data_IF_341622384491
#
_entry.id   IF_341622384491
#
_cell.length_a   1.000
_cell.length_b   1.000
_cell.length_c   1.000
_cell.angle_alpha   90.00
_cell.angle_beta   90.00
_cell.angle_gamma   90.00
#
_symmetry.space_group_name_H-M   'P 1'
#
loop_
_entity.id
_entity.type
_entity.pdbx_description
1 polymer ?
#
# COMPACT_ATOMS: atom_id res chain seq x y z
N UNK A 1 31.75 3.51 -8.75
CA UNK A 1 32.24 1.96 -7.97
C UNK A 1 32.17 0.92 -9.05
N UNK A 2 33.50 0.21 -8.99
CA UNK A 2 33.35 -0.77 -9.80
C UNK A 2 33.14 -1.68 -8.82
N UNK A 3 32.14 -2.95 -9.22
CA UNK A 3 32.11 -3.91 -8.60
C UNK A 3 33.11 -4.79 -8.39
N UNK A 4 33.29 -5.25 -6.91
CA UNK A 4 34.24 -6.49 -6.93
C UNK A 4 33.61 -7.97 -6.95
N UNK A 5 34.53 -8.34 -8.24
CA UNK A 5 33.88 -9.92 -8.29
C UNK A 5 34.83 -11.08 -7.37
N UNK A 6 34.35 -11.97 -7.35
CA UNK A 6 35.33 -13.50 -6.86
C UNK A 6 36.31 -13.67 -7.60
N UNK A 7 37.42 -13.91 -7.22
CA UNK A 7 39.06 -14.54 -7.35
C UNK A 7 38.74 -15.37 -8.75
N UNK A 8 39.70 -15.22 -9.63
CA UNK A 8 39.12 -16.23 -10.66
C UNK A 8 38.81 -17.72 -10.49
N UNK A 9 39.82 -18.27 -9.00
CA UNK A 9 39.85 -19.33 -8.23
C UNK A 9 38.24 -19.56 -7.53
N UNK A 10 37.77 -18.79 -7.11
CA UNK A 10 36.67 -19.32 -6.83
C UNK A 10 35.28 -19.43 -7.86
N UNK A 11 35.41 -18.52 -8.91
CA UNK A 11 34.75 -18.60 -9.98
C UNK A 11 34.85 -19.91 -10.69
N UNK A 12 36.00 -20.91 -10.49
CA UNK A 12 35.81 -21.81 -11.21
C UNK A 12 35.53 -22.76 -10.53
N UNK A 13 35.44 -22.94 -9.03
CA UNK A 13 34.74 -23.85 -8.02
C UNK A 13 33.31 -23.72 -7.98
N UNK A 14 32.24 -22.60 -8.77
CA UNK A 14 31.19 -22.51 -8.32
C UNK A 14 30.06 -23.49 -8.88
N UNK A 15 30.12 -24.35 -8.21
CA UNK A 15 28.54 -25.04 -9.23
C UNK A 15 27.15 -24.93 -9.41
N UNK A 16 26.95 -23.75 -8.17
CA UNK A 16 25.70 -23.18 -8.04
C UNK A 16 25.50 -21.97 -7.77
N UNK A 17 24.32 -21.19 -7.48
CA UNK A 17 24.24 -20.14 -6.76
C UNK A 17 23.28 -20.07 -5.92
N UNK A 18 23.42 -19.88 -4.59
CA UNK A 18 22.37 -20.40 -3.35
C UNK A 18 21.03 -20.13 -3.75
N UNK A 19 20.90 -18.78 -3.79
CA UNK A 19 19.94 -17.38 -3.46
C UNK A 19 18.92 -18.16 -4.64
N UNK A 20 19.60 -18.17 -6.60
CA UNK A 20 18.88 -17.89 -7.20
C UNK A 20 18.34 -19.18 -7.55
N UNK A 21 19.57 -20.34 -7.23
CA UNK A 21 19.43 -21.91 -7.83
C UNK A 21 20.21 -22.01 -9.11
N UNK A 22 20.77 -21.21 -9.76
CA UNK A 22 21.39 -20.90 -11.43
C UNK A 22 22.79 -22.16 -10.54
N UNK A 23 22.86 -22.94 -11.86
CA UNK A 23 23.85 -23.79 -11.97
C UNK A 23 24.79 -23.46 -12.70
N UNK A 24 26.51 -23.52 -12.64
CA UNK A 24 27.42 -23.12 -13.11
C UNK A 24 27.38 -23.97 -14.00
N UNK A 25 28.42 -24.05 -15.33
CA UNK A 25 28.54 -25.04 -15.99
C UNK A 25 30.03 -25.78 -15.24
N UNK A 26 30.17 -26.65 -14.79
CA UNK A 26 31.52 -27.34 -14.30
C UNK A 26 32.31 -27.43 -15.54
N UNK A 27 34.14 -27.26 -14.69
CA UNK A 27 34.68 -26.97 -15.80
C UNK A 27 35.47 -28.42 -16.38
N UNK A 28 35.19 -28.37 -17.71
CA UNK A 28 35.80 -30.07 -18.31
C UNK A 28 34.43 -30.41 -19.42
N UNK A 29 33.16 -30.53 -18.79
CA UNK A 29 31.73 -30.71 -19.19
C UNK A 29 31.59 -30.69 -20.34
N UNK A 30 31.45 -31.98 -20.84
CA UNK A 30 30.74 -31.50 -22.56
C UNK A 30 29.14 -32.77 -22.70
N UNK A 31 28.32 -32.31 -23.01
CA UNK A 31 28.82 -30.93 -24.43
C UNK A 31 27.97 -29.83 -23.83
N UNK A 32 29.11 -28.86 -24.29
CA UNK A 32 29.11 -27.61 -23.19
C UNK A 32 28.04 -26.88 -23.84
N UNK A 33 27.55 -27.15 -25.09
CA UNK A 33 26.11 -26.59 -25.61
C UNK A 33 25.10 -26.54 -25.14
N UNK A 34 24.68 -27.85 -24.51
CA UNK A 34 23.62 -28.54 -23.83
C UNK A 34 23.51 -27.57 -22.31
N UNK A 35 24.82 -27.28 -21.51
CA UNK A 35 24.74 -26.95 -19.87
C UNK A 35 24.45 -25.70 -19.98
N UNK A 36 25.44 -25.02 -21.45
CA UNK A 36 25.01 -23.39 -21.80
C UNK A 36 23.50 -23.18 -21.51
N UNK A 37 22.84 -23.83 -22.28
CA UNK A 37 21.50 -24.02 -22.44
C UNK A 37 20.72 -23.90 -21.15
N UNK A 38 21.15 -24.96 -20.48
CA UNK A 38 20.52 -25.18 -19.30
C UNK A 38 20.60 -24.04 -18.31
N UNK A 39 22.08 -23.42 -17.59
CA UNK A 39 22.72 -22.29 -17.51
C UNK A 39 21.32 -21.10 -17.41
N UNK A 40 21.42 -20.75 -19.29
CA UNK A 40 20.94 -19.74 -19.51
C UNK A 40 19.25 -19.95 -19.51
N UNK A 41 18.57 -21.07 -19.61
CA UNK A 41 17.63 -21.46 -19.19
C UNK A 41 16.91 -20.62 -17.73
N UNK A 42 17.99 -21.34 -16.62
CA UNK A 42 17.78 -21.21 -15.36
C UNK A 42 17.93 -19.60 -14.98
N UNK A 43 18.70 -18.87 -15.36
CA UNK A 43 19.05 -17.68 -15.46
C UNK A 43 17.67 -16.71 -15.66
N UNK A 44 17.26 -17.05 -17.12
CA UNK A 44 15.89 -16.89 -17.58
C UNK A 44 14.67 -16.93 -16.84
N UNK A 45 14.49 -18.01 -15.45
CA UNK A 45 13.51 -18.26 -14.57
C UNK A 45 13.79 -17.12 -13.53
N UNK A 46 14.68 -17.60 -13.14
CA UNK A 46 15.26 -16.32 -11.76
C UNK A 46 14.98 -14.92 -12.42
N UNK A 47 15.42 -14.22 -13.47
CA UNK A 47 15.06 -13.03 -14.09
C UNK A 47 13.57 -12.89 -14.87
N UNK A 48 12.72 -13.57 -14.68
CA UNK A 48 12.02 -13.65 -15.79
C UNK A 48 10.70 -12.68 -15.03
N UNK A 49 10.82 -12.97 -13.53
CA UNK A 49 10.17 -11.58 -12.85
C UNK A 49 10.15 -9.88 -12.84
N UNK A 50 11.83 -9.66 -13.35
CA UNK A 50 12.06 -8.69 -13.33
C UNK A 50 11.67 -7.99 -14.33
N UNK A 51 11.36 -8.83 -16.07
CA UNK A 51 10.83 -8.16 -16.94
C UNK A 51 9.18 -8.40 -16.79
N UNK A 52 8.44 -8.39 -15.88
CA UNK A 52 7.51 -8.30 -16.00
C UNK A 52 6.74 -6.80 -15.89
N UNK A 53 6.08 -6.62 -16.74
CA UNK A 53 5.78 -5.33 -16.77
C UNK A 53 6.59 -3.91 -17.32
N UNK A 54 7.86 -4.51 -17.58
CA UNK A 54 9.10 -3.48 -18.32
C UNK A 54 8.67 -2.56 -19.80
N UNK A 55 8.82 -1.92 -19.58
CA UNK A 55 8.68 -0.77 -21.16
C UNK A 55 9.81 -0.77 -21.92
N UNK A 56 9.62 -0.87 -23.12
CA UNK A 56 11.14 -1.06 -24.08
C UNK A 56 11.13 -0.67 -24.90
N UNK A 57 11.56 0.15 -25.79
CA UNK A 57 11.59 1.09 -27.11
C UNK A 57 11.63 -0.10 -28.26
N UNK A 58 10.17 0.09 -29.45
CA UNK A 58 9.85 -0.72 -30.01
C UNK A 58 10.34 0.71 -31.75
N UNK A 59 11.52 1.56 -31.70
CA UNK A 59 11.82 2.49 -32.51
C UNK A 59 10.95 3.58 -32.64
N UNK A 60 11.49 4.81 -32.83
CA UNK A 60 10.49 6.14 -32.97
C UNK A 60 10.56 6.22 -31.71
N UNK A 61 8.63 6.84 -32.05
CA UNK A 61 7.99 7.37 -30.93
C UNK A 61 7.18 6.10 -30.15
N UNK A 62 7.18 4.09 -30.49
CA UNK A 62 6.56 3.67 -30.14
C UNK A 62 7.35 3.19 -29.17
N UNK A 63 6.62 2.91 -27.93
CA UNK A 63 6.92 1.50 -26.70
C UNK A 63 6.30 0.47 -26.55
N UNK A 64 6.51 -0.43 -25.91
CA UNK A 64 5.68 -1.42 -25.96
C UNK A 64 6.01 -2.07 -24.34
N UNK A 65 5.10 -2.88 -23.61
CA UNK A 65 5.26 -3.24 -22.02
C UNK A 65 4.96 -4.30 -22.31
N UNK A 66 5.77 -5.17 -21.21
CA UNK A 66 5.56 -6.52 -21.58
C UNK A 66 4.43 -7.09 -20.34
N UNK A 67 4.13 -7.78 -20.82
CA UNK A 67 2.79 -8.60 -19.32
C UNK A 67 3.31 -9.02 -17.99
N UNK A 68 2.47 -8.53 -16.77
CA UNK A 68 2.99 -8.67 -15.85
C UNK A 68 1.60 -8.35 -14.98
N UNK A 69 1.77 -8.86 -13.06
CA UNK A 69 0.48 -8.76 -12.70
C UNK A 69 1.22 -7.86 -11.24
N UNK A 70 0.10 -6.82 -10.65
CA UNK A 70 0.43 -6.62 -9.62
C UNK A 70 -1.16 -6.25 -8.48
N UNK A 71 -0.58 -5.99 -7.94
CA UNK A 71 -1.68 -5.81 -6.13
C UNK A 71 -1.74 -4.17 -6.08
N UNK A 72 -3.39 -4.16 -6.15
CA UNK A 72 -4.32 -3.20 -5.69
C UNK A 72 -4.92 -3.50 -4.53
N UNK A 73 -4.31 -2.53 -3.96
CA UNK A 73 -5.28 -3.37 -1.79
C UNK A 73 -5.23 -4.52 -1.93
N UNK A 74 -6.33 -5.75 -2.06
CA UNK A 74 -6.39 -6.86 -2.36
C UNK A 74 -6.78 -7.60 -3.33
N UNK A 75 -6.72 -6.63 -4.38
CA UNK A 75 -6.92 -6.81 -6.00
C UNK A 75 -5.57 -7.78 -7.25
N UNK A 76 -5.70 -8.31 -7.30
CA UNK A 76 -4.60 -8.91 -7.80
C UNK A 76 -4.64 -8.55 -9.55
N UNK A 77 -4.23 -7.30 -10.34
CA UNK A 77 -4.92 -6.71 -11.63
C UNK A 77 -3.51 -7.83 -12.58
N UNK A 78 -4.27 -7.87 -13.49
CA UNK A 78 -3.24 -8.77 -14.78
C UNK A 78 -3.10 -7.67 -15.95
N UNK A 79 -1.78 -7.56 -16.82
CA UNK A 79 -1.99 -6.75 -18.05
C UNK A 79 -0.88 -8.12 -18.79
N UNK A 80 -1.82 -7.44 -19.93
CA UNK A 80 -1.38 -8.50 -21.23
C UNK A 80 0.10 -8.93 -21.93
N UNK A 81 0.00 -7.07 -21.53
CA UNK A 81 1.32 -5.95 -22.36
C UNK A 81 0.50 -5.64 -23.36
N UNK A 82 1.13 -4.46 -24.39
CA UNK A 82 1.16 -3.74 -25.21
C UNK A 82 2.66 -3.79 -26.34
N UNK A 83 2.30 -3.19 -27.12
CA UNK A 83 3.02 -2.66 -28.44
C UNK A 83 2.44 -1.69 -29.36
N UNK A 84 3.33 -0.67 -29.94
CA UNK A 84 2.64 0.11 -31.24
C UNK A 84 2.05 1.43 -29.92
N UNK A 85 2.77 1.55 -29.03
CA UNK A 85 1.91 2.74 -27.95
C UNK A 85 2.58 4.04 -28.49
N UNK A 86 2.34 4.45 -29.36
CA UNK A 86 3.03 5.86 -29.83
C UNK A 86 2.96 7.10 -28.73
N UNK A 87 4.32 7.48 -28.34
CA UNK A 87 4.37 8.37 -27.69
C UNK A 87 3.92 10.24 -28.13
N UNK A 88 4.13 10.74 -27.78
CA UNK A 88 4.02 12.70 -27.77
C UNK A 88 5.72 12.82 -28.22
N UNK A 89 6.18 13.53 -28.76
CA UNK A 89 7.47 13.98 -29.16
C UNK A 89 7.78 15.01 -28.36
N UNK A 90 9.21 15.46 -28.73
CA UNK A 90 9.75 16.99 -27.69
C UNK A 90 9.28 16.80 -26.74
N UNK A 91 8.90 15.59 -25.55
CA UNK A 91 8.73 15.29 -24.10
C UNK A 91 9.65 15.33 -23.43
N UNK A 92 9.85 16.03 -22.57
CA UNK A 92 11.56 15.94 -21.25
C UNK A 92 11.09 14.89 -20.39
N UNK A 93 10.01 15.00 -19.94
CA UNK A 93 9.20 13.86 -19.62
C UNK A 93 7.57 12.89 -19.83
N UNK A 94 7.73 11.57 -19.65
CA UNK A 94 6.41 10.99 -20.27
C UNK A 94 5.78 10.18 -19.09
N UNK A 95 5.44 10.29 -18.06
CA UNK A 95 5.20 9.13 -16.97
C UNK A 95 4.47 8.01 -17.55
N UNK A 96 4.84 7.02 -17.71
CA UNK A 96 4.47 5.43 -17.86
C UNK A 96 3.72 5.14 -17.21
N UNK A 97 2.48 4.48 -16.83
CA UNK A 97 2.47 3.84 -16.10
C UNK A 97 0.55 3.04 -16.06
N UNK A 98 0.74 1.73 -15.18
CA UNK A 98 -1.09 1.86 -15.09
C UNK A 98 -1.90 2.10 -14.13
N UNK A 99 -3.16 2.07 -14.73
CA UNK A 99 -4.05 2.42 -13.90
C UNK A 99 -4.39 1.78 -13.01
N UNK A 100 -5.69 1.80 -11.91
CA UNK A 100 -6.41 1.10 -11.39
C UNK A 100 -7.10 -0.34 -12.05
N UNK A 101 -7.34 -0.13 -13.30
CA UNK A 101 -7.90 -0.87 -13.60
C UNK A 101 -7.45 -2.04 -14.86
N UNK A 102 -5.95 -1.24 -14.79
CA UNK A 102 -4.81 -1.98 -15.69
C UNK A 102 -4.46 -1.29 -16.70
N UNK A 103 -5.05 -0.06 -16.90
CA UNK A 103 -5.47 0.36 -18.45
C UNK A 103 -3.69 0.61 -18.61
N UNK A 104 -2.96 1.35 -19.67
CA UNK A 104 -1.43 2.01 -19.90
C UNK A 104 -2.37 3.26 -20.02
N UNK A 105 -1.36 3.93 -19.21
CA UNK A 105 -1.46 5.79 -19.51
C UNK A 105 -0.14 6.08 -20.52
N UNK A 106 -0.09 6.76 -21.09
CA UNK A 106 0.67 7.49 -21.91
C UNK A 106 0.99 8.68 -22.27
N UNK A 107 -0.29 9.63 -21.63
CA UNK A 107 -0.15 10.77 -22.09
C UNK A 107 -0.48 11.46 -20.80
N UNK A 108 0.61 11.43 -19.53
CA UNK A 108 1.00 12.18 -18.79
C UNK A 108 2.35 12.77 -18.72
N UNK A 109 2.09 13.58 -18.69
CA UNK A 109 3.43 14.92 -18.76
C UNK A 109 4.16 15.46 -17.55
N UNK A 110 3.65 15.52 -16.26
CA UNK A 110 4.02 16.76 -15.21
C UNK A 110 4.65 15.89 -14.09
N UNK A 111 3.92 14.42 -13.39
CA UNK A 111 4.43 13.51 -12.63
C UNK A 111 3.45 12.20 -12.87
N UNK A 112 4.03 11.38 -11.91
CA UNK A 112 3.03 10.36 -11.61
C UNK A 112 1.96 10.57 -10.83
N UNK A 113 0.56 10.42 -11.04
CA UNK A 113 -0.54 10.57 -9.89
C UNK A 113 -0.07 10.66 -8.65
N UNK A 114 -0.89 11.50 -7.89
CA UNK A 114 -0.95 11.38 -6.43
C UNK A 114 -1.93 9.92 -5.95
N UNK A 115 -1.31 9.25 -5.32
CA UNK A 115 -1.59 7.46 -5.03
C UNK A 115 -2.65 7.24 -3.92
N UNK A 116 -2.65 9.11 -3.43
CA UNK A 116 -4.43 9.07 -2.98
C UNK A 116 -5.42 9.52 -3.57
N UNK A 117 -4.95 10.25 -4.75
CA UNK A 117 -6.04 10.51 -6.13
C UNK A 117 -6.20 9.64 -6.79
N UNK A 118 -5.67 8.43 -7.43
CA UNK A 118 -5.40 7.51 -7.52
C UNK A 118 -4.55 6.47 -7.97
N UNK A 119 -4.58 4.93 -7.85
CA UNK A 119 -4.43 3.88 -7.72
C UNK A 119 -3.50 3.62 -8.99
N UNK A 120 -2.36 3.55 -8.70
CA UNK A 120 -1.72 2.99 -10.01
C UNK A 120 -0.06 2.19 -9.91
N UNK A 121 0.39 1.79 -10.86
CA UNK A 121 1.59 0.70 -10.94
C UNK A 121 2.60 1.72 -12.12
N UNK A 122 3.53 2.88 -11.04
CA UNK A 122 4.62 3.00 -12.48
C UNK A 122 5.72 2.24 -13.14
N UNK A 123 5.68 2.36 -14.48
CA UNK A 123 6.60 1.58 -15.00
C UNK A 123 7.72 2.40 -15.51
N UNK A 124 7.58 3.37 -16.23
CA UNK A 124 9.12 4.47 -16.67
C UNK A 124 8.59 5.58 -16.49
N UNK A 125 9.55 6.55 -16.55
CA UNK A 125 9.64 8.01 -17.42
C UNK A 125 10.68 7.80 -18.71
N UNK A 126 10.05 8.11 -19.97
CA UNK A 126 10.69 8.18 -21.20
C UNK A 126 10.86 9.84 -21.50
N UNK A 127 11.67 9.88 -22.19
CA UNK A 127 12.01 11.28 -22.69
C UNK A 127 11.71 11.11 -24.18
N UNK A 128 11.67 11.50 -25.11
CA UNK A 128 11.25 11.90 -26.16
C UNK A 128 11.86 12.92 -27.39
N UNK A 129 12.71 12.72 -28.34
CA UNK A 129 13.43 14.19 -29.11
C UNK A 129 13.19 13.90 -30.69
N UNK A 130 12.81 14.93 -31.35
CA UNK A 130 13.09 14.96 -32.96
C UNK A 130 12.76 13.47 -33.55
N UNK A 131 11.19 13.21 -32.83
CA UNK A 131 10.93 12.25 -33.44
C UNK A 131 11.45 10.45 -33.18
N UNK A 132 12.11 10.47 -31.74
CA UNK A 132 12.71 9.47 -31.53
C UNK A 132 13.05 9.09 -30.01
N UNK A 133 12.85 8.26 -29.28
CA UNK A 133 13.00 8.12 -27.80
C UNK A 133 14.58 8.10 -27.49
N UNK A 134 15.01 9.02 -26.38
CA UNK A 134 16.41 9.16 -26.31
C UNK A 134 16.83 8.46 -24.74
N UNK A 135 15.62 7.74 -23.73
CA UNK A 135 15.62 7.47 -22.73
C UNK A 135 14.70 7.01 -22.31
N UNK A 136 14.26 5.71 -21.79
CA UNK A 136 13.67 4.92 -20.80
C UNK A 136 14.23 4.57 -19.10
N UNK A 137 13.73 5.39 -18.28
CA UNK A 137 14.32 5.40 -17.07
C UNK A 137 13.28 4.46 -16.43
N UNK A 138 13.84 2.84 -16.61
CA UNK A 138 12.87 2.25 -15.13
C UNK A 138 12.06 2.59 -13.83
N UNK A 139 10.94 3.01 -14.00
CA UNK A 139 10.17 3.48 -12.44
C UNK A 139 9.51 2.12 -11.93
N UNK A 140 10.33 1.32 -12.03
CA UNK A 140 8.71 0.00 -11.46
C UNK A 140 9.53 -0.63 -9.54
N UNK A 141 11.11 -0.02 -9.42
CA UNK A 141 11.22 0.10 -8.44
C UNK A 141 10.68 0.56 -7.47
N UNK A 142 10.20 1.84 -7.82
CA UNK A 142 9.12 2.43 -6.87
C UNK A 142 8.26 1.98 -6.10
N UNK A 143 7.74 0.90 -6.73
CA UNK A 143 6.58 -0.59 -5.51
C UNK A 143 7.09 -1.28 -5.24
N UNK A 144 8.44 -1.65 -5.17
CA UNK A 144 9.26 -2.94 -4.90
C UNK A 144 9.08 -3.02 -3.32
N UNK A 145 9.38 -2.05 -2.66
CA UNK A 145 9.31 -2.29 -1.55
C UNK A 145 8.42 -0.77 -0.82
N UNK A 146 7.86 -1.26 -0.09
CA UNK A 146 6.82 -0.27 0.51
C UNK A 146 7.38 -0.41 1.97
N UNK A 147 7.59 0.71 2.53
CA UNK A 147 8.12 1.13 3.71
C UNK A 147 6.79 1.52 4.27
N UNK A 148 5.81 1.03 5.03
CA UNK A 148 4.91 1.83 5.76
C UNK A 148 5.60 2.91 6.47
N UNK A 149 5.15 4.45 5.88
CA UNK A 149 5.38 5.77 6.15
C UNK A 149 5.61 5.40 8.46
N UNK A 150 6.30 4.81 8.38
CA UNK A 150 6.23 4.26 10.37
C UNK A 150 5.11 3.33 10.90
N UNK A 151 5.70 2.65 11.65
CA UNK A 151 4.92 1.49 11.81
C UNK A 151 3.56 1.78 12.35
N UNK A 152 2.32 1.62 12.08
CA UNK A 152 0.71 2.15 11.99
C UNK A 152 0.58 3.11 13.20
N UNK A 153 1.26 4.01 13.52
CA UNK A 153 0.91 4.95 14.71
C UNK A 153 -0.14 5.66 14.54
N UNK A 154 -1.51 5.36 15.42
CA UNK A 154 -2.64 5.65 15.34
C UNK A 154 -2.32 6.77 16.11
N UNK A 155 -3.08 7.75 15.07
CA UNK A 155 -3.03 9.05 14.95
C UNK A 155 -4.05 9.44 16.16
N UNK A 156 -3.16 10.25 17.09
CA UNK A 156 -4.00 10.63 18.52
C UNK A 156 -4.39 12.02 18.63
N UNK A 157 -5.68 12.39 18.82
CA UNK A 157 -6.22 13.68 18.68
C UNK A 157 -6.90 13.68 20.49
N UNK A 158 -6.51 14.95 20.40
CA UNK A 158 -7.57 15.61 21.73
C UNK A 158 -8.60 16.50 21.63
N UNK A 159 -9.62 16.36 22.00
CA UNK A 159 -10.86 17.08 21.89
C UNK A 159 -10.92 17.73 23.03
N UNK A 160 -11.58 19.06 23.31
CA UNK A 160 -11.67 20.01 24.13
C UNK A 160 -13.24 20.49 24.35
N UNK A 161 -14.14 20.20 23.55
CA UNK A 161 -15.65 20.36 22.80
C UNK A 161 -16.47 19.05 22.04
N UNK A 162 -17.23 19.01 22.15
CA UNK A 162 -17.96 17.46 21.75
C UNK A 162 -17.34 17.60 20.29
N UNK A 163 -17.51 16.60 19.12
CA UNK A 163 -17.06 16.42 17.75
C UNK A 163 -17.87 15.20 16.88
N UNK A 164 -18.01 15.11 15.69
CA UNK A 164 -18.35 14.38 15.23
C UNK A 164 -17.77 13.69 14.00
N UNK A 165 -16.93 12.32 14.67
CA UNK A 165 -15.97 11.37 13.81
C UNK A 165 -16.64 11.00 12.03
N UNK A 166 -15.91 10.95 11.30
CA UNK A 166 -15.64 10.18 10.04
C UNK A 166 -15.28 8.89 9.74
N UNK A 167 -15.38 8.21 8.58
CA UNK A 167 -14.76 7.35 8.48
C UNK A 167 -13.31 7.39 8.20
N UNK A 168 -12.86 8.37 7.35
CA UNK A 168 -11.67 8.74 7.21
C UNK A 168 -10.85 8.70 8.51
N UNK A 169 -11.16 9.07 9.76
CA UNK A 169 -10.46 8.73 10.82
C UNK A 169 -10.22 7.43 11.41
N UNK A 170 -10.59 6.41 10.74
CA UNK A 170 -10.40 5.23 11.20
C UNK A 170 -9.49 4.69 11.35
N UNK A 171 -8.84 4.12 12.62
CA UNK A 171 -7.68 3.32 13.21
C UNK A 171 -7.23 4.07 14.00
N UNK A 172 -7.50 5.88 14.01
CA UNK A 172 -7.43 7.19 15.48
C UNK A 172 -7.57 6.30 16.80
N UNK A 173 -7.13 7.02 17.59
CA UNK A 173 -7.73 7.48 19.11
C UNK A 173 -7.55 8.58 19.40
N UNK A 174 -9.44 9.05 20.08
CA UNK A 174 -9.54 10.14 20.16
C UNK A 174 -9.38 10.48 21.94
N UNK A 175 -9.34 11.33 22.27
CA UNK A 175 -9.05 11.68 24.08
C UNK A 175 -9.72 13.21 24.03
N UNK A 176 -10.11 13.00 25.70
CA UNK A 176 -10.40 14.01 26.09
C UNK A 176 -9.75 15.33 27.12
N UNK A 177 -8.29 15.11 26.76
CA UNK A 177 -7.20 15.60 27.42
C UNK A 177 -7.08 16.93 27.26
N UNK A 178 -7.27 18.26 28.16
CA UNK A 178 -7.49 19.40 28.23
C UNK A 178 -8.61 19.88 28.41
N UNK A 179 -9.71 18.72 28.19
CA UNK A 179 -11.39 19.13 28.53
C UNK A 179 -11.85 19.37 30.44
N UNK A 180 -12.29 20.38 30.02
CA UNK A 180 -12.93 21.54 31.20
C UNK A 180 -13.83 21.20 31.91
N UNK A 181 -14.71 20.06 30.87
CA UNK A 181 -16.29 19.84 31.42
C UNK A 181 -16.18 18.47 30.45
N UNK A 182 -17.44 18.06 29.87
CA UNK A 182 -18.14 16.73 29.18
C UNK A 182 -17.92 17.28 27.86
N UNK A 183 -17.90 16.09 27.18
CA UNK A 183 -17.72 16.27 26.11
C UNK A 183 -18.35 14.71 25.10
N UNK A 184 -18.98 14.86 23.86
CA UNK A 184 -19.61 13.99 23.35
C UNK A 184 -19.05 13.73 21.83
N UNK A 185 -18.11 12.76 21.98
CA UNK A 185 -17.45 12.26 20.35
C UNK A 185 -19.06 11.34 19.45
N UNK A 186 -19.21 11.83 18.46
CA UNK A 186 -20.26 11.38 17.75
C UNK A 186 -19.80 9.98 16.85
N UNK A 187 -20.22 8.88 16.67
CA UNK A 187 -19.46 8.04 15.63
C UNK A 187 -20.73 8.70 14.61
N UNK A 188 -19.52 7.69 13.12
CA UNK A 188 -20.58 7.65 11.86
C UNK A 188 -21.53 7.18 12.00
N UNK A 189 -22.42 7.86 10.92
CA UNK A 189 -24.13 6.84 11.12
C UNK A 189 -24.22 5.88 10.58
N UNK A 190 -23.18 5.47 9.47
CA UNK A 190 -23.37 4.32 8.31
C UNK A 190 -22.05 4.05 7.85
N UNK A 191 -20.83 3.76 9.52
CA UNK A 191 -19.87 3.38 8.99
C UNK A 191 -19.41 2.16 8.65
N UNK A 192 -18.68 2.00 7.31
CA UNK A 192 -18.17 1.10 6.85
C UNK A 192 -17.73 -0.32 8.02
N UNK A 193 -18.19 -1.78 7.47
CA UNK A 193 -17.94 -2.31 8.06
C UNK A 193 -16.63 -2.60 8.39
N UNK A 194 -15.82 -2.95 9.83
CA UNK A 194 -14.34 -2.64 10.18
C UNK A 194 -13.88 -1.11 10.25
N UNK A 195 -14.28 -0.52 9.93
CA UNK A 195 -14.14 1.01 10.66
C UNK A 195 -13.86 0.79 12.28
N UNK A 196 -12.84 1.38 12.70
CA UNK A 196 -12.43 1.25 14.14
C UNK A 196 -11.81 2.68 14.74
N UNK A 197 -12.38 2.37 16.12
CA UNK A 197 -11.76 3.90 17.00
C UNK A 197 -11.51 3.50 18.08
N UNK A 198 -10.51 4.29 18.34
CA UNK A 198 -10.48 4.03 20.04
C UNK A 198 -10.37 4.92 20.98
N UNK A 199 -11.08 5.38 22.05
CA UNK A 199 -11.56 6.30 23.02
C UNK A 199 -10.19 6.20 24.37
N UNK A 200 -9.74 7.05 24.70
CA UNK A 200 -9.24 7.27 25.92
C UNK A 200 -9.45 8.58 26.44
N UNK A 201 -10.11 8.24 28.41
CA UNK A 201 -9.90 9.28 28.88
C UNK A 201 -8.42 10.18 29.58
N UNK A 202 -8.08 11.21 29.57
CA UNK A 202 -7.12 11.87 30.37
C UNK A 202 -7.49 13.20 30.41
N UNK A 203 -8.40 13.56 30.73
CA UNK A 203 -8.73 14.05 31.71
C UNK A 203 -9.98 13.59 32.42
N UNK A 204 -9.92 14.19 33.91
CA UNK A 204 -10.83 13.62 34.77
C UNK A 204 -12.12 14.56 34.71
N UNK A 205 -13.44 14.46 33.19
CA UNK A 205 -14.13 14.53 32.76
C UNK A 205 -15.10 13.76 32.12
N UNK A 206 -16.12 13.74 31.88
CA UNK A 206 -16.71 12.95 31.23
C UNK A 206 -16.63 12.79 29.86
N UNK A 207 -16.28 11.49 29.17
CA UNK A 207 -15.98 11.27 27.94
C UNK A 207 -16.79 10.29 27.58
N UNK A 208 -17.97 10.77 26.09
CA UNK A 208 -19.15 10.37 25.99
C UNK A 208 -19.12 9.70 24.46
N UNK A 209 -19.09 8.63 23.98
CA UNK A 209 -18.96 8.26 22.54
C UNK A 209 -20.58 7.82 22.69
N UNK A 210 -21.09 8.36 21.70
CA UNK A 210 -22.43 8.60 21.04
C UNK A 210 -22.84 8.04 19.33
N UNK A 211 -23.50 6.70 19.44
CA UNK A 211 -23.56 6.01 18.43
C UNK A 211 -24.23 6.52 17.50
N UNK A 212 -25.02 7.73 17.47
CA UNK A 212 -26.10 8.33 17.09
C UNK A 212 -27.42 7.18 17.10
N UNK A 213 -27.69 7.08 15.91
CA UNK A 213 -29.16 6.00 16.03
C UNK A 213 -28.82 4.71 16.12
N UNK A 214 -27.21 3.87 15.84
CA UNK A 214 -27.06 2.93 16.08
C UNK A 214 -27.02 2.22 17.54
N UNK A 215 -26.41 0.85 18.05
CA UNK A 215 -26.30 0.83 18.60
C UNK A 215 -25.23 0.39 19.28
N UNK A 216 -24.49 0.39 20.41
CA UNK A 216 -22.91 0.01 20.94
C UNK A 216 -23.32 -1.14 21.89
N UNK A 217 -22.83 -2.08 20.92
CA UNK A 217 -23.02 -3.78 21.93
C UNK A 217 -21.73 -3.86 23.18
N UNK A 218 -22.07 -3.62 23.89
CA UNK A 218 -21.17 -3.58 25.08
C UNK A 218 -21.74 -4.37 25.95
N UNK A 219 -20.91 -5.28 27.00
CA UNK A 219 -21.69 -6.05 28.61
C UNK A 219 -22.42 -5.05 29.49
N UNK A 220 -21.84 -3.36 29.21
CA UNK A 220 -23.21 -2.32 29.76
C UNK A 220 -24.29 -1.98 29.11
N UNK A 221 -24.88 -2.41 28.38
CA UNK A 221 -26.09 -2.10 27.54
C UNK A 221 -25.80 -2.32 26.00
N UNK A 222 -26.69 -2.71 25.50
CA UNK A 222 -27.05 -2.61 23.79
C UNK A 222 -28.00 -1.95 23.10
N UNK A 223 -28.47 -1.02 24.28
CA UNK A 223 -29.64 0.08 23.78
C UNK A 223 -28.82 0.39 22.57
N UNK A 224 -30.16 1.01 21.73
CA UNK A 224 -29.98 1.68 20.57
C UNK A 224 -30.29 3.26 21.44
N UNK A 225 -29.24 3.95 19.99
CA UNK A 225 -29.56 5.45 20.81
C UNK A 225 -28.48 6.33 22.10
N UNK A 226 -27.97 4.78 22.83
CA UNK A 226 -27.41 5.22 24.05
C UNK A 226 -25.66 5.56 23.91
N UNK A 227 -25.34 6.68 24.05
CA UNK A 227 -23.98 6.78 24.40
C UNK A 227 -23.29 6.10 25.77
N UNK A 228 -22.10 5.70 25.58
CA UNK A 228 -21.30 5.12 26.42
C UNK A 228 -20.26 6.29 26.76
N UNK A 229 -20.24 6.11 28.51
CA UNK A 229 -19.30 7.46 29.43
C UNK A 229 -18.45 6.33 29.97
N UNK A 230 -17.31 7.55 30.13
CA UNK A 230 -16.03 6.83 31.39
C UNK A 230 -15.80 8.43 31.61
N UNK A 231 -14.96 8.31 32.98
CA UNK A 231 -14.98 9.81 33.30
C UNK A 231 -13.92 9.87 34.68
N UNK A 232 -12.94 8.49 34.69
CA UNK A 232 -11.47 8.33 35.55
C UNK A 232 -10.41 8.37 34.58
N UNK A 233 -9.87 8.99 34.54
CA UNK A 233 -8.12 8.95 33.30
C UNK A 233 -7.96 7.38 33.02
N UNK A 234 -7.35 7.19 32.23
CA UNK A 234 -6.85 6.22 31.68
C UNK A 234 -8.01 4.28 31.45
N UNK A 235 -9.24 4.95 31.40
CA UNK A 235 -10.15 3.86 31.01
C UNK A 235 -10.38 4.32 29.39
N UNK A 236 -10.04 3.30 28.64
CA UNK A 236 -10.39 3.29 27.66
C UNK A 236 -11.45 2.29 26.74
N UNK A 237 -12.14 2.31 25.64
CA UNK A 237 -12.59 1.57 24.55
C UNK A 237 -12.40 1.57 23.22
N UNK A 238 -12.44 0.36 22.96
CA UNK A 238 -12.14 0.39 21.35
C UNK A 238 -13.37 -0.40 20.75
N UNK A 239 -13.92 0.64 19.37
CA UNK A 239 -14.95 0.00 18.92
C UNK A 239 -14.82 -0.39 17.59
N UNK A 240 -15.13 -1.71 16.92
CA UNK A 240 -15.33 -1.45 15.52
C UNK A 240 -17.10 -2.03 15.09
N UNK A 241 -17.01 -0.98 13.80
CA UNK A 241 -18.10 -1.23 13.10
C UNK A 241 -18.77 -2.64 12.62
N UNK A 242 -19.51 -3.34 12.93
CA UNK A 242 -20.26 -4.49 12.41
C UNK A 242 -20.97 -4.10 10.99
N UNK A 243 -21.26 -4.92 10.26
CA UNK A 243 -22.25 -5.29 8.89
C UNK A 243 -23.47 -4.17 9.19
N UNK A 244 -24.11 -4.19 10.64
CA UNK A 244 -25.09 -4.15 10.54
C UNK A 244 -25.11 -2.39 10.58
N UNK A 245 -23.53 -1.83 10.66
CA UNK A 245 -23.66 -0.69 10.90
C UNK A 245 -23.61 0.02 12.64
N UNK A 246 -23.90 -0.96 13.45
CA UNK A 246 -23.72 -1.25 14.67
C UNK A 246 -22.65 -0.70 15.39
N UNK A 247 -22.23 -1.05 15.98
CA UNK A 247 -20.48 -1.12 16.89
C UNK A 247 -20.39 -2.03 18.26
N UNK A 248 -19.26 -3.12 17.94
CA UNK A 248 -18.65 -3.57 18.52
C UNK A 248 -17.75 -3.42 19.73
N UNK A 249 -17.49 -3.40 20.96
CA UNK A 249 -16.40 -3.25 21.88
C UNK A 249 -15.71 -4.44 21.84
N UNK A 250 -14.47 -4.22 21.03
CA UNK A 250 -13.54 -5.01 20.95
C UNK A 250 -12.31 -5.20 22.00
N UNK A 251 -12.11 -4.16 22.41
CA UNK A 251 -11.37 -3.86 24.01
C UNK A 251 -12.16 -3.08 25.19
N UNK A 252 -11.86 -2.94 26.17
CA UNK A 252 -12.26 -2.14 27.30
C UNK A 252 -11.48 -1.80 28.64
N UNK A 253 -10.71 -0.94 28.89
CA UNK A 253 -10.20 -0.74 30.04
C UNK A 253 -11.05 0.16 31.03
N UNK A 254 -11.49 -0.50 32.24
CA UNK A 254 -12.02 0.44 33.23
C UNK A 254 -13.27 0.41 33.30
N UNK A 255 -14.01 1.22 33.78
CA UNK A 255 -15.89 1.31 34.17
C UNK A 255 -16.29 2.33 32.81
N UNK A 256 -16.78 1.81 31.69
CA UNK A 256 -17.58 2.64 30.58
C UNK A 256 -18.79 1.61 31.01
N UNK A 257 -19.78 3.29 31.01
CA UNK A 257 -21.37 2.99 31.47
C UNK A 257 -22.41 3.27 30.25
N UNK A 258 -23.48 2.97 30.33
CA UNK A 258 -24.60 3.09 29.46
C UNK A 258 -25.14 4.53 29.89
N UNK A 259 -25.40 5.43 29.14
CA UNK A 259 -26.68 6.15 29.38
C UNK A 259 -27.76 5.89 29.74
N UNK A 260 -28.56 6.01 31.28
CA UNK A 260 -29.92 5.48 31.85
C UNK A 260 -31.24 5.84 31.09
#
# INVERSE_FOLDING_TARGET
MAEVYPSDNELLNIVSEAETGVEYIPTGQAPYYLEFRKLLYRLLLSSRRANDLRVYDEGGLDIGVKSGKFWIGTSLVSYTGSSGNTLADDKANIYVYLDSEGNLVTAEYSAFPDMTSGLHVRLAVVTTSGGDITSIVDARDHHSIAVPATGQSNTIEAHTSDDTLTEAESGSVHTNLGATGTITLTLPASATAGTVFTFAVQAAQQLRVDPGTATIRDNSGITPDKYKWADAVGESLALVADANGDWVTIAKNGTWSEQA
#
